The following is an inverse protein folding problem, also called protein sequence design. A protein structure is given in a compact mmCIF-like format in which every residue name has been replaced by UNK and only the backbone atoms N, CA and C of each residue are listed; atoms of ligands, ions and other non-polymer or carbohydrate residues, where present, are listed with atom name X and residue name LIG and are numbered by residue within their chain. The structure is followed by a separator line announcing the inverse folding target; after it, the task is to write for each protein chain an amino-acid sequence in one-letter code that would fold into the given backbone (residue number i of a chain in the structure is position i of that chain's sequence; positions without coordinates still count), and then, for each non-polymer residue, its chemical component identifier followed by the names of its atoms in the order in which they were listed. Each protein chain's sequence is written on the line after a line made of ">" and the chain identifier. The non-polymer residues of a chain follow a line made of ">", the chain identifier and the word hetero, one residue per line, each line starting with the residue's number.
data_IF_044585081684
#
_entry.id   IF_044585081684
#
_cell.length_a   1.000
_cell.length_b   1.000
_cell.length_c   1.000
_cell.angle_alpha   90.00
_cell.angle_beta   90.00
_cell.angle_gamma   90.00
#
_symmetry.space_group_name_H-M   'P 1'
#
loop_
_entity.id
_entity.type
_entity.pdbx_description
1 polymer ?
#
# COMPACT_ATOMS: atom_id res chain seq x y z
N UNK A 1 -6.87 27.64 17.12
CA UNK A 1 -6.07 27.89 16.23
C UNK A 1 -4.81 27.57 15.09
N UNK A 2 -4.00 26.85 15.93
CA UNK A 2 -2.97 26.23 15.03
C UNK A 2 -4.15 24.92 14.31
N UNK A 3 -4.69 23.81 14.88
CA UNK A 3 -5.37 22.70 15.05
C UNK A 3 -6.05 22.90 13.78
N UNK A 4 -6.64 23.91 13.62
CA UNK A 4 -8.26 24.41 12.76
C UNK A 4 -7.24 25.04 11.18
N UNK A 5 -6.12 25.35 10.86
CA UNK A 5 -5.19 25.54 10.19
C UNK A 5 -4.87 24.52 9.49
N UNK A 6 -4.18 23.54 10.29
CA UNK A 6 -3.41 22.31 9.89
C UNK A 6 -4.60 21.41 9.48
N UNK A 7 -6.06 21.28 9.81
CA UNK A 7 -7.05 20.44 9.67
C UNK A 7 -7.21 20.91 7.72
N UNK A 8 -6.90 22.24 7.33
CA UNK A 8 -7.61 22.55 5.85
C UNK A 8 -6.72 22.40 5.02
N UNK A 9 -5.46 21.77 5.12
CA UNK A 9 -4.24 21.28 4.49
C UNK A 9 -4.75 19.84 4.15
N UNK A 10 -4.98 19.90 2.66
CA UNK A 10 -5.14 17.87 2.25
C UNK A 10 -3.97 17.04 2.77
N UNK A 11 -4.30 16.04 3.29
CA UNK A 11 -3.11 15.02 3.56
C UNK A 11 -2.81 14.46 2.25
N UNK A 12 -2.08 13.82 1.56
CA UNK A 12 -1.87 12.63 0.76
C UNK A 12 -2.53 11.88 0.47
N UNK A 13 -3.67 11.17 1.76
CA UNK A 13 -4.32 10.15 1.51
C UNK A 13 -5.83 11.36 0.66
N UNK A 14 -6.03 12.19 1.32
CA UNK A 14 -7.33 13.10 0.67
C UNK A 14 -7.19 13.42 -0.95
N UNK A 15 -6.19 13.37 -1.32
CA UNK A 15 -5.26 13.89 -2.47
C UNK A 15 -5.25 12.32 -3.88
N UNK A 16 -5.20 11.79 -2.78
CA UNK A 16 -5.33 10.33 -3.61
C UNK A 16 -6.59 9.73 -3.71
N UNK A 17 -7.74 10.20 -2.88
CA UNK A 17 -9.25 10.23 -2.98
C UNK A 17 -9.19 8.48 -2.24
N UNK A 18 -8.83 9.03 -0.75
CA UNK A 18 -8.04 7.46 0.05
C UNK A 18 -9.40 7.58 1.49
N UNK A 19 -10.17 7.08 1.77
CA UNK A 19 -10.99 7.05 2.83
C UNK A 19 -10.34 6.04 3.65
N UNK A 20 -9.18 6.63 5.09
CA UNK A 20 -8.79 5.55 5.74
C UNK A 20 -9.56 4.81 6.63
N UNK A 21 -10.93 5.35 7.09
CA UNK A 21 -11.78 4.60 7.82
C UNK A 21 -12.15 3.55 6.81
N UNK A 22 -11.88 2.87 5.80
CA UNK A 22 -12.44 1.84 5.17
C UNK A 22 -10.95 1.31 4.67
N UNK A 23 -11.56 -0.34 5.49
CA UNK A 23 -10.31 -1.26 4.91
C UNK A 23 -9.77 -1.34 3.89
N UNK A 24 -10.65 -1.24 2.83
CA UNK A 24 -10.07 -1.07 1.33
C UNK A 24 -8.65 -0.21 0.87
N UNK A 25 -9.29 0.95 1.38
CA UNK A 25 -8.44 2.19 1.06
C UNK A 25 -7.14 2.40 2.21
N UNK A 26 -7.26 1.41 3.11
CA UNK A 26 -5.43 1.75 3.89
C UNK A 26 -4.83 0.62 2.90
N UNK A 27 -5.43 -0.40 2.43
CA UNK A 27 -4.44 -1.16 1.55
C UNK A 27 -3.64 -1.07 0.34
N UNK A 28 -4.53 0.36 -0.26
CA UNK A 28 -4.29 1.14 -1.26
C UNK A 28 -3.35 2.13 -0.77
N UNK A 29 -3.50 2.96 0.58
CA UNK A 29 -2.53 4.16 1.23
C UNK A 29 -1.71 3.30 1.47
N UNK A 30 -1.38 1.98 2.09
CA UNK A 30 -0.03 1.08 2.02
C UNK A 30 0.96 1.14 0.68
N UNK A 31 0.10 0.78 -0.26
CA UNK A 31 0.83 1.19 -1.35
C UNK A 31 1.43 2.16 -1.48
N UNK A 32 0.46 3.40 -1.63
CA UNK A 32 0.86 4.62 -1.52
C UNK A 32 2.31 5.04 -1.03
N UNK A 33 2.37 4.59 0.07
CA UNK A 33 3.89 4.55 1.13
C UNK A 33 4.60 4.60 0.33
N UNK A 34 4.37 3.09 0.01
CA UNK A 34 5.90 3.04 -0.46
C UNK A 34 6.17 3.75 -1.86
N UNK A 35 5.39 3.66 -2.16
CA UNK A 35 6.09 4.98 -3.53
C UNK A 35 6.41 6.19 -3.12
N UNK A 36 5.80 6.96 -2.16
CA UNK A 36 6.20 7.84 -1.69
C UNK A 36 7.57 7.90 -0.86
N UNK A 37 8.05 6.27 -0.41
CA UNK A 37 9.43 6.52 -0.05
C UNK A 37 10.52 6.96 -0.54
N UNK A 38 10.27 6.47 -1.98
CA UNK A 38 11.71 6.78 -2.66
C UNK A 38 12.08 8.38 -2.70
N UNK A 39 13.32 8.86 -3.30
CA UNK A 39 13.23 10.10 -3.67
C UNK A 39 13.04 10.50 -4.54
N UNK A 40 11.85 10.52 -4.89
CA UNK A 40 11.18 11.27 -6.18
C UNK A 40 9.78 12.60 -5.70
N UNK A 41 9.73 12.84 -6.88
CA UNK A 41 8.19 14.06 -6.62
C UNK A 41 7.10 13.10 -6.37
N UNK A 42 6.27 14.02 -5.06
CA UNK A 42 5.13 14.10 -4.74
C UNK A 42 3.95 13.52 -6.19
N UNK A 43 4.37 14.36 -7.15
CA UNK A 43 3.32 14.32 -8.52
C UNK A 43 3.72 12.84 -9.11
N UNK A 44 4.67 12.44 -9.31
CA UNK A 44 5.41 11.16 -9.97
C UNK A 44 5.01 10.21 -9.09
N UNK A 45 4.85 10.20 -8.21
CA UNK A 45 4.26 9.15 -7.00
C UNK A 45 2.65 9.30 -6.79
N UNK A 46 2.05 10.19 -7.07
CA UNK A 46 0.34 10.47 -7.16
C UNK A 46 0.29 9.87 -8.51
N UNK A 47 0.76 9.89 -9.74
CA UNK A 47 0.57 9.80 -11.27
C UNK A 47 0.43 8.14 -11.27
N UNK A 48 1.55 7.39 -10.30
CA UNK A 48 2.01 6.70 -10.50
C UNK A 48 1.53 5.45 -9.69
N UNK A 49 0.59 5.79 -8.40
CA UNK A 49 -0.14 5.17 -7.49
C UNK A 49 -1.38 5.28 -8.39
N UNK A 50 -2.39 6.13 -8.94
CA UNK A 50 -3.58 6.34 -9.99
C UNK A 50 -3.28 5.53 -10.95
N UNK A 51 -2.00 4.57 -11.64
CA UNK A 51 -2.00 3.74 -12.80
C UNK A 51 -2.21 2.17 -11.81
N UNK A 52 -1.52 2.52 -11.13
CA UNK A 52 -2.23 0.98 -10.42
C UNK A 52 -3.93 0.62 -10.01
N UNK A 53 -3.90 2.11 -9.78
CA UNK A 53 -5.64 1.87 -9.37
C UNK A 53 -6.57 1.21 -10.91
N UNK A 54 -6.08 2.25 -12.21
CA UNK A 54 -6.56 2.06 -13.18
C UNK A 54 -5.93 0.66 -13.84
N UNK A 55 -4.73 0.20 -13.44
CA UNK A 55 -4.53 -1.29 -13.45
C UNK A 55 -5.29 -2.48 -12.93
N UNK A 56 -5.86 -2.09 -12.12
CA UNK A 56 -6.56 -3.01 -11.00
C UNK A 56 -5.39 -3.56 -9.90
N UNK A 57 -4.39 -2.70 -10.09
CA UNK A 57 -3.28 -3.49 -9.30
C UNK A 57 -3.36 -2.70 -7.59
N UNK A 58 -4.74 -3.13 -7.39
CA UNK A 58 -5.27 -2.30 -5.70
C UNK A 58 -5.55 -2.72 -4.79
N UNK A 59 -5.15 -4.79 -4.87
CA UNK A 59 -5.33 -5.41 -3.60
C UNK A 59 -4.38 -6.47 -3.87
N UNK A 60 -4.20 -7.18 -2.34
CA UNK A 60 -3.03 -8.07 -2.27
C UNK A 60 -2.95 -9.15 -3.57
N UNK A 61 -4.15 -9.95 -3.61
CA UNK A 61 -3.93 -11.01 -4.93
C UNK A 61 -4.07 -10.10 -6.23
N UNK A 62 -4.16 -9.02 -6.47
CA UNK A 62 -4.08 -8.45 -8.09
C UNK A 62 -2.48 -8.65 -8.34
N UNK A 63 -1.76 -7.71 -7.31
CA UNK A 63 -0.62 -7.70 -7.13
C UNK A 63 0.12 -8.49 -7.34
N UNK A 64 0.06 -9.60 -6.30
CA UNK A 64 0.65 -10.30 -6.29
C UNK A 64 0.67 -11.88 -7.48
N UNK A 65 -0.61 -11.30 -7.86
CA UNK A 65 -0.88 -12.46 -9.10
C UNK A 65 -0.46 -12.05 -10.77
N UNK A 66 -0.30 -10.57 -10.90
CA UNK A 66 0.49 -9.27 -11.63
C UNK A 66 1.74 -9.95 -12.00
N UNK A 67 2.89 -10.23 -10.64
CA UNK A 67 4.18 -10.49 -11.00
C UNK A 67 5.09 -9.34 -11.09
N UNK A 68 6.38 -9.56 -10.94
CA UNK A 68 7.41 -8.78 -11.04
C UNK A 68 7.55 -7.68 -12.43
N UNK A 69 7.32 -8.51 -13.30
CA UNK A 69 7.31 -7.66 -15.18
C UNK A 69 6.75 -6.73 -14.94
N UNK A 70 5.23 -7.11 -14.77
CA UNK A 70 4.10 -5.91 -14.60
C UNK A 70 3.85 -4.88 -13.96
N UNK A 71 4.93 -5.01 -12.40
CA UNK A 71 4.71 -4.08 -11.71
C UNK A 71 5.59 -3.12 -11.95
N UNK A 72 6.73 -3.42 -13.06
CA UNK A 72 7.90 -2.65 -13.62
C UNK A 72 7.06 -2.02 -14.71
N UNK A 73 6.33 -2.72 -15.66
CA UNK A 73 5.55 -1.82 -16.56
C UNK A 73 5.18 -0.56 -16.08
N UNK A 74 4.39 -0.74 -15.10
CA UNK A 74 3.35 0.32 -14.40
C UNK A 74 4.43 1.04 -13.73
N UNK A 75 5.29 0.91 -13.42
CA UNK A 75 6.34 2.02 -12.26
C UNK A 75 6.66 2.67 -13.73
N UNK A 76 7.72 2.16 -14.65
CA UNK A 76 8.13 2.60 -15.87
C UNK A 76 7.18 3.61 -16.22
N UNK A 77 6.05 3.70 -17.01
CA UNK A 77 4.88 4.22 -17.32
C UNK A 77 4.78 5.51 -15.97
N UNK A 78 4.99 4.96 -14.94
CA UNK A 78 3.92 5.82 -13.41
C UNK A 78 5.59 7.15 -13.59
N UNK A 79 6.53 6.69 -14.37
CA UNK A 79 8.18 7.75 -13.94
C UNK A 79 9.16 7.30 -13.15
N UNK A 80 8.76 5.64 -12.74
CA UNK A 80 9.77 5.45 -11.86
C UNK A 80 10.85 4.38 -12.33
N UNK A 81 11.26 5.01 -13.73
CA UNK A 81 12.06 4.92 -14.69
C UNK A 81 13.73 4.04 -13.91
N UNK A 82 14.24 5.20 -13.01
CA UNK A 82 15.62 4.37 -12.22
C UNK A 82 15.29 3.66 -11.01
N UNK A 83 14.16 3.41 -10.50
CA UNK A 83 13.61 2.77 -9.41
C UNK A 83 12.52 1.54 -9.74
N UNK A 84 12.25 1.01 -10.82
CA UNK A 84 11.17 0.46 -11.44
C UNK A 84 11.59 -1.25 -10.66
N UNK A 85 12.74 -1.58 -11.00
CA UNK A 85 13.07 -2.96 -11.19
C UNK A 85 13.25 -3.23 -9.04
N UNK A 86 13.91 -2.01 -8.23
CA UNK A 86 14.03 -1.87 -7.27
C UNK A 86 12.43 -2.00 -6.50
N UNK A 87 11.84 -0.89 -6.54
CA UNK A 87 10.42 -0.69 -6.26
C UNK A 87 9.63 -1.90 -6.29
N UNK A 88 8.97 -2.26 -7.78
CA UNK A 88 8.76 -3.83 -7.92
C UNK A 88 9.32 -4.93 -6.85
N UNK A 89 10.36 -4.87 -6.99
CA UNK A 89 10.87 -6.61 -5.56
C UNK A 89 10.64 -5.83 -4.18
N UNK A 90 10.50 -4.49 -3.87
CA UNK A 90 9.88 -4.11 -2.55
C UNK A 90 8.85 -3.82 -2.19
N UNK A 91 7.55 -3.90 -3.38
CA UNK A 91 6.38 -3.58 -2.87
C UNK A 91 6.26 -5.57 -3.41
N UNK A 92 6.58 -6.50 -3.92
CA UNK A 92 6.27 -7.83 -3.67
C UNK A 92 6.68 -8.52 -2.61
N UNK A 93 7.89 -8.21 -2.38
CA UNK A 93 8.70 -8.42 -0.91
C UNK A 93 7.69 -8.47 0.55
N UNK A 94 7.24 -7.27 0.66
CA UNK A 94 6.29 -6.09 1.51
C UNK A 94 4.65 -7.01 1.64
N UNK A 95 4.50 -7.06 0.45
CA UNK A 95 3.17 -8.28 -0.10
C UNK A 95 3.19 -9.38 0.36
N UNK A 96 4.10 -10.15 -0.06
CA UNK A 96 4.32 -11.68 0.35
C UNK A 96 4.57 -11.81 2.17
N UNK A 97 5.45 -10.80 2.46
CA UNK A 97 5.66 -10.92 4.17
C UNK A 97 3.77 -10.47 4.59
N UNK A 98 2.91 -9.62 4.39
CA UNK A 98 1.75 -9.62 4.40
C UNK A 98 0.81 -10.58 4.70
N UNK A 99 1.12 -11.51 3.40
CA UNK A 99 0.34 -12.68 3.04
C UNK A 99 0.70 -13.72 4.12
N UNK A 100 2.24 -13.82 4.15
CA UNK A 100 2.65 -15.08 5.52
C UNK A 100 1.97 -14.69 6.77
N UNK A 101 2.47 -13.34 7.31
CA UNK A 101 1.33 -13.17 8.61
C UNK A 101 0.30 -13.03 8.88
N UNK A 102 -0.46 -12.86 7.68
CA UNK A 102 -2.44 -13.36 7.42
C UNK A 102 -2.19 -14.90 8.18
N UNK A 103 -1.35 -15.48 6.78
CA UNK A 103 -1.43 -17.13 7.28
C UNK A 103 -1.36 -17.86 8.70
N UNK A 104 -0.20 -17.17 8.90
CA UNK A 104 0.55 -17.64 10.49
C UNK A 104 -1.06 -16.94 11.40
N UNK A 105 -1.14 -15.21 11.44
CA UNK A 105 -2.04 -15.38 12.45
C UNK A 105 -3.77 -15.98 12.17
N UNK A 106 -4.25 -16.56 11.19
CA UNK A 106 -5.18 -17.15 10.57
C UNK A 106 -5.56 -18.91 11.50
N UNK A 107 -3.95 -19.20 11.69
CA UNK A 107 -3.53 -20.44 11.95
C UNK A 107 -3.46 -20.25 13.84
N UNK A 108 -3.45 -19.03 14.38
CA UNK A 108 -3.50 -18.86 15.65
C UNK A 108 -4.90 -18.34 15.74
N UNK A 109 -6.02 -18.20 15.49
CA UNK A 109 -7.30 -17.61 16.23
C UNK A 109 -8.00 -19.09 16.23
N UNK A 110 -7.46 -20.24 15.71
CA UNK A 110 -8.32 -21.60 16.04
C UNK A 110 -7.58 -21.99 17.27
N UNK A 111 -7.04 -21.13 18.01
CA UNK A 111 -6.24 -21.89 19.57
C UNK A 111 -7.26 -21.10 20.24
N UNK A 112 -8.43 -21.76 21.28
CA UNK A 112 -9.29 -21.54 22.44
C UNK A 112 -8.41 -20.46 23.73
N UNK A 113 -8.71 -19.26 23.30
CA UNK A 113 -8.38 -18.65 24.53
C UNK A 113 -6.78 -17.46 24.21
N UNK A 114 -6.55 -18.18 22.94
CA UNK A 114 -5.39 -16.64 22.31
C UNK A 114 -6.21 -15.64 21.78
N UNK A 115 -7.36 -15.29 21.29
CA UNK A 115 -8.45 -13.85 21.28
C UNK A 115 -7.79 -12.95 22.51
N UNK A 116 -7.88 -14.04 23.81
CA UNK A 116 -7.73 -13.13 25.31
C UNK A 116 -6.43 -12.65 25.38
N UNK A 117 -5.74 -13.09 24.78
CA UNK A 117 -3.75 -12.36 24.71
C UNK A 117 -3.80 -11.04 24.20
N UNK A 118 -5.00 -10.95 22.93
CA UNK A 118 -4.18 -10.68 21.71
C UNK A 118 -5.57 -9.15 22.10
N UNK A 119 -6.50 -9.21 22.89
CA UNK A 119 -7.38 -8.02 23.05
C UNK A 119 -6.96 -7.27 24.65
N UNK A 120 -5.88 -7.46 25.07
CA UNK A 120 -5.39 -6.71 25.76
C UNK A 120 -6.23 -6.33 27.22
N UNK A 121 -6.37 -6.60 28.56
CA UNK A 121 -5.31 -6.13 29.13
C UNK A 121 -4.83 -4.63 29.49
#
# INVERSE_FOLDING_TARGET
>A
MISEILSRIPTYSMELGLDLGRAEDRFKWFIASILFAKRISSSIAKRTFKLFIECRLDSLSSILNAGWDRIVDVLDDGGYVRYDFSTASNILEALNTLRILTEILRGFTGIPGILRIWRGG
#
